data_IF_498640337360
#
_entry.id   IF_498640337360
#
_cell.length_a   1.000
_cell.length_b   1.000
_cell.length_c   1.000
_cell.angle_alpha   90.00
_cell.angle_beta   90.00
_cell.angle_gamma   90.00
#
_symmetry.space_group_name_H-M   'P 1'
#
loop_
_entity.id
_entity.type
_entity.pdbx_description
1 polymer ?
#
# COMPACT_ATOMS: atom_id res chain seq x y z
N UNK A 1 40.64 -18.97 1.18
CA UNK A 1 39.72 -18.30 1.96
C UNK A 1 38.54 -17.59 1.25
N UNK A 2 37.93 -18.16 0.35
CA UNK A 2 36.91 -17.99 0.26
C UNK A 2 35.60 -17.58 0.88
N UNK A 3 35.25 -17.71 2.40
CA UNK A 3 34.65 -17.54 2.91
C UNK A 3 34.53 -16.50 4.63
N UNK A 4 35.21 -15.40 4.31
CA UNK A 4 35.46 -14.29 4.88
C UNK A 4 34.76 -13.31 4.72
N UNK A 5 33.79 -13.43 5.11
CA UNK A 5 32.88 -12.27 4.33
C UNK A 5 33.51 -10.47 4.72
N UNK A 6 33.41 -9.58 3.85
CA UNK A 6 34.09 -8.35 4.40
C UNK A 6 33.19 -7.33 3.86
N UNK A 7 32.04 -7.52 4.53
CA UNK A 7 30.97 -6.52 3.91
C UNK A 7 29.65 -6.74 5.07
N UNK A 8 28.95 -6.20 5.11
CA UNK A 8 27.56 -6.26 5.70
C UNK A 8 26.75 -6.25 5.58
N UNK A 9 26.61 -6.55 4.30
CA UNK A 9 25.38 -6.60 3.04
C UNK A 9 24.81 -8.12 3.50
N UNK A 10 23.22 -8.14 3.37
CA UNK A 10 22.58 -9.58 3.12
C UNK A 10 22.51 -10.07 2.30
N UNK A 11 22.72 -11.31 1.84
CA UNK A 11 23.22 -11.82 0.91
C UNK A 11 22.13 -13.17 0.96
N UNK A 12 20.82 -12.96 0.18
CA UNK A 12 19.80 -14.09 0.37
C UNK A 12 20.24 -15.33 -0.15
N UNK A 13 19.66 -16.49 0.44
CA UNK A 13 19.38 -18.20 0.10
C UNK A 13 17.99 -17.74 -1.02
N UNK A 14 18.21 -18.44 -2.33
CA UNK A 14 17.42 -19.02 -3.12
C UNK A 14 16.39 -19.60 -2.40
N UNK A 15 15.18 -18.67 -2.97
CA UNK A 15 13.68 -18.66 -2.70
C UNK A 15 12.73 -18.91 -3.92
N UNK A 16 11.82 -19.69 -3.25
CA UNK A 16 10.82 -19.96 -4.61
C UNK A 16 9.62 -19.06 -4.72
N UNK A 17 9.61 -17.99 -3.61
CA UNK A 17 8.25 -17.53 -3.44
C UNK A 17 8.16 -16.12 -4.54
N UNK A 18 8.94 -15.49 -5.19
CA UNK A 18 8.79 -14.60 -6.26
C UNK A 18 8.12 -15.50 -7.52
N UNK A 19 8.78 -16.44 -7.57
CA UNK A 19 8.43 -17.47 -8.70
C UNK A 19 6.29 -18.01 -8.49
N UNK A 20 6.38 -18.35 -7.28
CA UNK A 20 5.15 -18.57 -6.93
C UNK A 20 4.13 -17.61 -7.28
N UNK A 21 4.68 -15.97 -6.86
CA UNK A 21 3.80 -15.15 -6.48
C UNK A 21 3.66 -15.00 -7.99
N UNK A 22 4.41 -14.47 -9.08
CA UNK A 22 4.13 -14.28 -10.41
C UNK A 22 3.45 -15.81 -11.30
N UNK A 23 3.20 -16.69 -10.48
CA UNK A 23 2.03 -18.02 -11.01
C UNK A 23 0.79 -17.38 -10.58
N UNK A 24 0.60 -16.96 -9.01
CA UNK A 24 -0.46 -16.96 -8.45
C UNK A 24 -1.26 -15.73 -8.92
N UNK A 25 -0.63 -14.54 -9.00
CA UNK A 25 -0.74 -13.13 -9.73
C UNK A 25 -1.16 -12.93 -11.21
N UNK A 26 -0.36 -14.26 -11.93
CA UNK A 26 -1.56 -14.06 -13.47
C UNK A 26 -2.57 -14.99 -13.34
N UNK A 27 -2.63 -16.11 -12.65
CA UNK A 27 -3.89 -16.41 -12.07
C UNK A 27 -4.99 -15.72 -11.52
N UNK A 28 -4.79 -15.06 -10.58
CA UNK A 28 -5.90 -13.89 -10.43
C UNK A 28 -6.02 -12.79 -11.17
N UNK A 29 -5.05 -12.16 -11.93
CA UNK A 29 -5.46 -11.09 -13.09
C UNK A 29 -6.17 -11.85 -14.07
N UNK A 30 -5.70 -13.33 -14.27
CA UNK A 30 -6.87 -13.84 -15.99
C UNK A 30 -8.08 -14.15 -15.09
N UNK A 31 -8.38 -14.92 -14.14
CA UNK A 31 -9.31 -14.67 -13.28
C UNK A 31 -10.25 -13.76 -13.46
N UNK A 32 -9.81 -12.73 -12.38
CA UNK A 32 -10.37 -11.14 -12.48
C UNK A 32 -10.76 -10.97 -14.39
N UNK A 33 -10.20 -10.56 -15.09
CA UNK A 33 -10.88 -10.66 -16.32
C UNK A 33 -11.95 -11.54 -17.01
N UNK A 34 -11.72 -13.10 -16.85
CA UNK A 34 -13.35 -13.93 -16.95
C UNK A 34 -14.39 -13.65 -16.15
N UNK A 35 -13.55 -13.42 -14.53
CA UNK A 35 -15.27 -12.89 -13.47
C UNK A 35 -15.86 -11.64 -14.22
N UNK A 36 -14.94 -10.55 -14.82
CA UNK A 36 -15.45 -9.67 -15.46
C UNK A 36 -16.39 -9.76 -17.07
N UNK A 37 -16.31 -10.84 -17.19
CA UNK A 37 -16.75 -11.09 -18.59
C UNK A 37 -17.34 -12.59 -18.22
N UNK A 38 -18.65 -12.54 -17.26
CA UNK A 38 -19.60 -13.54 -16.50
C UNK A 38 -19.23 -14.94 -16.89
N UNK A 39 -17.88 -15.26 -16.24
CA UNK A 39 -17.63 -16.17 -16.08
C UNK A 39 -17.77 -16.34 -14.18
N UNK A 40 -17.84 -17.53 -13.77
CA UNK A 40 -17.75 -17.56 -12.15
C UNK A 40 -16.49 -17.09 -11.19
N UNK A 41 -16.22 -16.59 -10.00
CA UNK A 41 -15.33 -16.21 -9.48
C UNK A 41 -13.85 -16.74 -9.03
N UNK A 42 -14.27 -18.43 -8.85
CA UNK A 42 -13.54 -18.98 -9.04
C UNK A 42 -12.19 -18.73 -8.85
N UNK A 43 -11.79 -18.73 -10.34
CA UNK A 43 -9.98 -18.58 -10.49
C UNK A 43 -9.44 -17.46 -10.14
N UNK A 44 -10.46 -15.97 -9.82
CA UNK A 44 -9.92 -14.95 -9.39
C UNK A 44 -9.67 -15.56 -7.55
N UNK A 45 -10.35 -15.80 -7.16
CA UNK A 45 -9.73 -16.85 -5.63
C UNK A 45 -9.23 -17.57 -5.40
N UNK A 46 -9.28 -18.13 -6.06
CA UNK A 46 -7.54 -19.63 -6.03
C UNK A 46 -6.70 -18.63 -6.16
N UNK A 47 -6.57 -17.83 -7.14
CA UNK A 47 -5.52 -17.02 -7.63
C UNK A 47 -5.14 -15.87 -6.51
N UNK A 48 -5.99 -15.68 -5.60
CA UNK A 48 -6.07 -14.08 -4.73
C UNK A 48 -5.38 -14.78 -3.23
N UNK A 49 -5.83 -15.83 -3.29
CA UNK A 49 -5.67 -16.42 -1.32
C UNK A 49 -4.40 -17.48 -1.87
N UNK A 50 -4.23 -17.63 -3.14
CA UNK A 50 -2.15 -17.94 -3.26
C UNK A 50 -1.52 -16.61 -3.54
N UNK A 51 -1.61 -15.25 -3.72
CA UNK A 51 -1.12 -14.67 -3.62
C UNK A 51 -0.55 -13.87 -2.20
N UNK A 52 -2.25 -14.09 -1.48
CA UNK A 52 -1.93 -13.48 -0.02
C UNK A 52 -1.02 -14.98 0.88
N UNK A 53 -0.98 -16.03 0.76
CA UNK A 53 -0.44 -17.16 1.10
C UNK A 53 1.20 -16.66 0.99
N UNK A 54 1.92 -16.22 -0.66
CA UNK A 54 2.77 -15.85 -0.72
C UNK A 54 3.81 -14.78 0.17
N UNK A 55 2.35 -13.93 0.00
CA UNK A 55 2.52 -12.63 1.00
C UNK A 55 3.07 -12.80 2.31
N UNK A 56 2.27 -13.59 3.12
CA UNK A 56 2.63 -13.99 4.40
C UNK A 56 3.46 -14.86 4.72
N UNK A 57 3.99 -15.92 4.00
CA UNK A 57 5.02 -16.47 3.93
C UNK A 57 6.29 -16.01 3.64
N UNK A 58 6.53 -14.93 2.71
CA UNK A 58 7.26 -14.35 2.17
C UNK A 58 7.86 -13.34 3.05
N UNK A 59 6.95 -12.35 3.53
CA UNK A 59 7.09 -11.49 5.07
C UNK A 59 7.70 -12.60 6.66
N UNK A 60 6.98 -13.19 6.91
CA UNK A 60 7.51 -14.65 7.94
C UNK A 60 8.57 -14.97 7.47
N UNK A 61 9.57 -15.05 6.51
CA UNK A 61 10.59 -15.66 6.21
C UNK A 61 11.62 -13.86 6.85
N UNK A 62 11.22 -12.90 5.87
CA UNK A 62 11.70 -11.18 6.45
C UNK A 62 12.15 -11.56 7.98
N UNK A 63 11.03 -11.55 9.27
CA UNK A 63 11.26 -11.20 10.13
C UNK A 63 11.86 -12.42 10.38
N UNK A 64 11.78 -13.98 10.09
CA UNK A 64 13.03 -14.73 10.44
C UNK A 64 14.08 -14.00 10.56
N UNK A 65 14.39 -13.97 9.12
CA UNK A 65 16.35 -13.31 8.87
C UNK A 65 16.70 -11.60 9.54
N UNK A 66 15.61 -11.45 10.44
CA UNK A 66 15.56 -10.29 11.48
C UNK A 66 15.95 -11.04 12.73
N UNK A 67 15.39 -11.89 12.95
CA UNK A 67 15.72 -12.78 14.45
C UNK A 67 17.04 -13.11 14.23
N UNK A 68 17.53 -13.63 12.90
CA UNK A 68 18.85 -14.43 12.84
C UNK A 68 19.95 -13.34 12.95
N UNK A 69 19.64 -12.42 12.52
CA UNK A 69 20.70 -11.03 12.76
C UNK A 69 21.16 -10.63 11.55
N UNK A 70 19.97 -11.15 10.14
CA UNK A 70 20.87 -10.53 9.30
C UNK A 70 20.58 -8.96 8.48
N UNK A 71 19.88 -8.65 9.35
CA UNK A 71 19.39 -7.01 9.36
C UNK A 71 20.44 -6.00 10.22
N UNK A 72 21.61 -6.03 9.53
CA UNK A 72 22.99 -5.16 9.82
C UNK A 72 21.98 -3.60 9.70
N UNK A 73 22.82 -2.76 10.17
CA UNK A 73 22.68 -1.44 10.19
C UNK A 73 22.55 -0.80 8.65
N UNK A 74 23.39 -1.37 7.90
CA UNK A 74 23.21 -0.66 6.32
C UNK A 74 22.01 -1.54 5.34
N UNK A 75 21.82 -3.07 5.61
CA UNK A 75 20.35 -3.31 5.67
C UNK A 75 19.53 -2.87 6.35
N UNK A 76 18.87 -2.21 7.39
CA UNK A 76 18.45 -1.24 7.84
C UNK A 76 17.76 -0.31 7.01
N UNK A 77 18.94 0.26 6.77
CA UNK A 77 18.96 1.81 5.67
C UNK A 77 18.39 1.61 4.74
N UNK A 78 18.66 0.13 3.88
CA UNK A 78 18.19 -0.21 2.62
C UNK A 78 16.78 -0.16 2.60
N UNK A 79 16.24 -0.99 3.74
CA UNK A 79 14.88 -1.61 3.75
C UNK A 79 14.35 -0.03 4.10
N UNK A 80 14.83 0.79 4.69
CA UNK A 80 13.61 2.48 5.31
C UNK A 80 13.54 3.07 3.85
N UNK A 81 14.94 2.84 2.63
CA UNK A 81 14.95 3.82 1.57
C UNK A 81 14.01 3.07 0.52
N UNK A 82 13.80 1.56 0.79
CA UNK A 82 13.20 0.87 0.02
C UNK A 82 11.57 1.06 -0.05
N UNK A 83 10.86 1.00 1.24
CA UNK A 83 9.81 1.74 1.81
C UNK A 83 9.69 3.25 1.32
N UNK A 84 10.75 4.08 1.54
CA UNK A 84 9.97 5.32 1.42
C UNK A 84 10.13 5.82 -0.05
N UNK A 85 10.56 4.82 -1.07
CA UNK A 85 10.19 4.55 -2.29
C UNK A 85 8.77 4.22 -2.72
N UNK A 86 8.58 3.23 -2.14
CA UNK A 86 7.33 2.62 -2.19
C UNK A 86 6.07 3.28 -1.90
N UNK A 87 6.26 4.15 -0.63
CA UNK A 87 5.32 5.28 -0.31
C UNK A 87 5.37 6.41 -1.49
N UNK A 88 6.43 6.69 -2.09
CA UNK A 88 6.83 7.79 -3.38
C UNK A 88 5.98 7.28 -4.52
N UNK A 89 5.95 6.18 -4.85
CA UNK A 89 5.24 5.68 -5.59
C UNK A 89 3.32 5.77 -5.49
N UNK A 90 3.54 5.22 -4.41
CA UNK A 90 1.87 5.58 -4.18
C UNK A 90 1.33 6.94 -3.85
N UNK A 91 2.27 7.76 -3.70
CA UNK A 91 1.69 9.27 -3.80
C UNK A 91 1.64 9.42 -5.55
N UNK A 92 2.37 9.04 -6.43
CA UNK A 92 2.34 9.43 -7.87
C UNK A 92 1.31 8.55 -8.21
N UNK A 93 1.10 7.21 -7.93
CA UNK A 93 -0.17 6.43 -8.40
C UNK A 93 -1.66 7.45 -7.79
N UNK A 94 -1.79 8.64 -6.48
CA UNK A 94 -3.12 8.89 -6.39
C UNK A 94 -2.56 10.30 -7.21
N UNK A 95 -1.81 11.00 -7.29
CA UNK A 95 -1.76 12.09 -8.57
C UNK A 95 -2.20 11.80 -9.42
N UNK A 96 -2.23 10.62 -10.32
CA UNK A 96 -3.28 10.37 -11.40
C UNK A 96 -4.82 10.22 -11.63
N UNK A 97 -5.28 10.11 -10.12
CA UNK A 97 -6.61 9.84 -9.57
C UNK A 97 -7.02 11.69 -9.29
N UNK A 98 -6.27 12.59 -8.17
CA UNK A 98 -6.94 13.74 -8.35
C UNK A 98 -6.41 14.43 -9.50
N UNK A 99 -5.48 14.26 -10.29
CA UNK A 99 -5.61 14.80 -11.99
C UNK A 99 -6.94 15.07 -12.62
N UNK A 100 -7.28 13.42 -12.85
CA UNK A 100 -8.29 13.30 -13.02
C UNK A 100 -9.88 13.82 -12.44
N UNK A 101 -9.50 13.96 -11.02
CA UNK A 101 -10.81 14.87 -10.15
C UNK A 101 -10.83 16.20 -10.42
N UNK A 102 -9.48 16.99 -10.77
CA UNK A 102 -8.93 18.34 -11.06
C UNK A 102 -9.15 18.87 -12.55
N UNK A 103 -8.88 18.39 -13.23
CA UNK A 103 -9.12 18.96 -14.37
C UNK A 103 -10.47 18.70 -14.78
N UNK A 104 -11.38 17.57 -14.66
CA UNK A 104 -12.69 17.69 -14.22
C UNK A 104 -13.67 18.62 -13.40
N UNK A 105 -13.05 18.79 -12.75
CA UNK A 105 -13.84 19.79 -11.46
C UNK A 105 -13.48 21.51 -11.93
N UNK A 106 -12.29 21.50 -12.73
CA UNK A 106 -12.03 22.60 -13.00
C UNK A 106 -12.51 23.47 -14.74
N UNK A 107 -12.29 22.62 -15.73
CA UNK A 107 -12.75 22.23 -16.88
C UNK A 107 -13.92 21.18 -17.21
N UNK A 108 -14.92 21.48 -16.64
CA UNK A 108 -16.05 20.01 -17.07
C UNK A 108 -16.51 20.39 -18.05
N UNK A 109 -16.68 19.14 -18.81
CA UNK A 109 -16.96 19.21 -20.46
C UNK A 109 -18.77 19.61 -20.05
N UNK A 110 -18.87 20.31 -21.42
CA UNK A 110 -20.10 20.71 -21.95
C UNK A 110 -19.97 20.89 -23.38
N UNK A 111 -21.56 21.30 -24.07
CA UNK A 111 -21.59 20.92 -25.69
C UNK A 111 -20.44 21.68 -26.06
N UNK A 112 -20.13 22.71 -25.98
CA UNK A 112 -19.31 23.99 -26.54
C UNK A 112 -17.69 23.61 -26.34
N UNK A 113 -17.42 22.26 -25.16
CA UNK A 113 -16.25 22.56 -25.02
C UNK A 113 -15.05 22.12 -25.86
N UNK A 114 -14.06 22.65 -25.84
CA UNK A 114 -12.98 23.47 -24.91
C UNK A 114 -13.21 25.10 -24.87
N UNK A 115 -14.21 25.63 -25.74
CA UNK A 115 -14.59 27.28 -25.54
C UNK A 115 -15.15 27.58 -24.52
N UNK A 116 -16.07 26.76 -24.55
CA UNK A 116 -17.03 27.27 -22.84
C UNK A 116 -17.18 25.84 -22.36
N UNK A 117 -16.53 26.05 -20.89
CA UNK A 117 -16.39 24.36 -19.50
C UNK A 117 -18.02 24.74 -19.80
N UNK A 118 -18.42 23.12 -19.21
CA UNK A 118 -19.55 22.96 -18.29
C UNK A 118 -19.80 23.77 -16.80
N UNK A 119 -20.68 22.45 -16.30
CA UNK A 119 -20.84 23.10 -14.74
C UNK A 119 -20.75 22.41 -13.81
N UNK A 120 -19.63 22.18 -12.42
CA UNK A 120 -19.49 21.83 -11.64
C UNK A 120 -19.79 21.88 -10.48
N UNK A 121 -20.50 20.97 -9.73
CA UNK A 121 -20.87 19.77 -9.43
C UNK A 121 -21.86 19.38 -10.87
N UNK A 122 -21.78 17.91 -12.03
CA UNK A 122 -22.55 18.02 -12.76
C UNK A 122 -24.08 17.75 -12.48
N UNK A 123 -24.84 18.44 -13.67
CA UNK A 123 -26.24 18.44 -13.52
C UNK A 123 -27.05 17.16 -12.74
N UNK A 124 -27.72 17.28 -12.14
CA UNK A 124 -28.36 16.11 -10.96
C UNK A 124 -27.54 15.24 -10.22
N UNK A 125 -26.31 15.68 -9.82
CA UNK A 125 -25.29 15.01 -8.98
C UNK A 125 -25.36 16.10 -7.56
N UNK A 126 -25.92 15.44 -6.78
CA UNK A 126 -26.00 16.13 -5.01
C UNK A 126 -24.49 15.74 -4.44
N UNK A 127 -24.03 17.11 -3.56
CA UNK A 127 -22.66 16.91 -3.13
C UNK A 127 -23.00 16.42 -1.96
N UNK A 128 -21.76 15.31 -1.40
CA UNK A 128 -21.91 14.79 0.52
C UNK A 128 -21.69 16.41 1.00
N UNK A 129 -22.41 16.50 2.32
CA UNK A 129 -21.85 17.70 3.30
C UNK A 129 -20.56 17.60 3.91
N UNK A 130 -19.53 17.98 3.65
CA UNK A 130 -18.52 17.67 4.51
C UNK A 130 -18.15 17.92 5.70
N UNK A 131 -19.34 18.87 6.49
CA UNK A 131 -19.43 18.60 7.88
C UNK A 131 -19.61 18.01 8.32
N UNK A 132 -20.66 16.43 7.85
CA UNK A 132 -21.32 15.54 8.57
C UNK A 132 -20.25 14.11 8.69
N UNK A 133 -20.59 13.32 7.91
CA UNK A 133 -20.02 12.44 8.15
C UNK A 133 -18.24 12.10 7.33
N UNK A 134 -17.71 13.37 6.37
CA UNK A 134 -16.58 13.29 6.01
C UNK A 134 -15.80 13.90 7.35
N UNK A 135 -16.26 15.08 7.72
CA UNK A 135 -15.76 15.42 9.13
C UNK A 135 -15.21 14.47 10.09
N UNK A 136 -16.45 13.31 10.48
CA UNK A 136 -15.81 12.62 11.25
C UNK A 136 -15.07 11.40 11.08
N UNK A 137 -14.81 11.23 9.99
CA UNK A 137 -13.94 10.01 9.60
C UNK A 137 -12.10 10.82 9.38
N UNK A 138 -12.53 12.01 9.30
CA UNK A 138 -11.05 12.58 9.68
C UNK A 138 -10.95 13.03 10.62
N UNK A 139 -11.23 13.71 11.72
CA UNK A 139 -11.32 13.18 13.18
C UNK A 139 -10.93 12.03 13.60
N UNK A 140 -11.50 10.65 13.07
CA UNK A 140 -11.19 9.25 13.84
C UNK A 140 -9.84 8.87 13.03
N UNK A 141 -9.26 9.11 11.87
CA UNK A 141 -8.02 9.07 11.10
C UNK A 141 -6.73 10.00 11.67
N UNK A 142 -6.99 11.43 11.96
CA UNK A 142 -6.44 12.02 12.60
C UNK A 142 -5.79 11.89 14.49
N UNK A 143 -7.20 11.11 14.67
CA UNK A 143 -6.76 10.56 16.52
C UNK A 143 -6.09 9.19 16.17
N UNK A 144 -6.63 8.42 15.46
CA UNK A 144 -5.62 7.41 15.21
C UNK A 144 -4.29 7.13 14.75
N UNK A 145 -3.78 8.30 14.13
CA UNK A 145 -2.61 9.06 14.16
C UNK A 145 -1.86 8.85 14.86
N UNK A 146 -2.64 9.99 15.93
CA UNK A 146 -1.59 10.48 17.61
C UNK A 146 -1.43 9.28 17.99
N UNK A 147 -2.19 8.25 18.01
CA UNK A 147 -2.48 6.83 18.89
C UNK A 147 -1.53 6.36 18.14
N UNK A 148 -1.05 6.55 17.14
CA UNK A 148 0.04 5.28 16.82
C UNK A 148 1.62 6.38 16.88
N UNK A 149 1.34 7.27 17.11
CA UNK A 149 2.33 8.55 17.02
C UNK A 149 3.03 8.21 18.35
N UNK A 150 1.92 8.34 19.52
CA UNK A 150 1.84 7.88 20.93
C UNK A 150 2.64 6.60 21.08
N UNK A 151 2.11 5.38 20.50
CA UNK A 151 2.66 4.06 20.50
C UNK A 151 4.31 3.82 19.84
N UNK A 152 4.45 4.57 19.26
CA UNK A 152 5.86 4.45 18.71
C UNK A 152 6.81 5.50 19.80
N UNK A 153 6.40 6.47 19.88
CA UNK A 153 7.14 7.56 21.20
C UNK A 153 7.53 6.50 22.27
N UNK A 154 6.31 5.80 23.09
CA UNK A 154 6.16 5.09 24.13
C UNK A 154 7.58 4.21 24.06
N UNK A 155 7.86 3.68 23.05
CA UNK A 155 8.37 2.30 22.44
C UNK A 155 10.03 2.90 22.02
N UNK A 156 10.02 3.80 21.43
CA UNK A 156 11.56 4.50 21.23
C UNK A 156 12.30 5.65 22.47
N UNK A 157 11.56 6.51 23.12
CA UNK A 157 11.98 7.33 23.90
C UNK A 157 11.63 6.53 25.60
N UNK A 158 11.05 6.08 25.54
CA UNK A 158 10.23 5.64 26.62
C UNK A 158 10.36 3.85 27.46
N UNK A 159 10.68 3.08 26.37
CA UNK A 159 10.88 1.96 26.56
C UNK A 159 9.77 1.24 27.24
N UNK A 160 8.62 1.75 27.17
CA UNK A 160 7.18 1.32 27.76
C UNK A 160 6.67 0.56 26.60
N UNK A 161 6.40 -0.86 26.92
CA UNK A 161 5.45 -1.71 26.02
C UNK A 161 4.05 -1.79 26.44
N UNK A 162 3.57 -1.69 27.60
CA UNK A 162 2.17 -1.62 27.70
C UNK A 162 1.35 -0.20 27.15
N UNK A 163 1.87 0.63 27.38
CA UNK A 163 1.06 2.25 26.61
C UNK A 163 1.78 1.67 24.87
N UNK A 164 2.36 1.38 24.17
CA UNK A 164 2.64 0.58 22.78
C UNK A 164 1.51 -0.10 22.31
N UNK A 165 0.85 -0.82 23.50
CA UNK A 165 0.00 -1.84 23.41
C UNK A 165 -1.64 -1.16 23.24
N UNK A 166 -1.75 0.22 23.77
CA UNK A 166 -2.90 0.45 24.58
C UNK A 166 -3.32 1.75 23.29
N UNK A 167 -1.87 1.89 23.07
CA UNK A 167 -2.49 3.11 22.23
C UNK A 167 -3.00 4.56 22.27
#
# INVERSE_FOLDING_TARGET
MAHVKNHDYHILSPSLWPLAGAVFGFIMLFGGVLFMHDHGPYLLLIGFVGVLYVMYSWWAETVAENKEGDHTPVVQIGLRYGFILFITSEVMFFAAWFWSFFKHAMYPMGPDSPRVDGVWPPVGIETFDPFHLPLINTLILLCSGAAATWAHHALVHEENREDMKMG
#
